data_IF_618520899235
#
_entry.id   IF_618520899235
#
_cell.length_a   1.000
_cell.length_b   1.000
_cell.length_c   1.000
_cell.angle_alpha   90.00
_cell.angle_beta   90.00
_cell.angle_gamma   90.00
#
_symmetry.space_group_name_H-M   'P 1'
#
loop_
_entity.id
_entity.type
_entity.pdbx_description
1 polymer ?
#
# COMPACT_ATOMS: atom_id res chain seq x y z
N UNK A 1 -1.77 9.67 5.65
CA UNK A 1 -3.01 8.69 5.38
C UNK A 1 -2.48 7.13 5.65
N UNK A 2 -3.41 6.44 6.91
CA UNK A 2 -3.16 5.43 7.37
C UNK A 2 -2.39 4.32 5.61
N UNK A 3 -2.94 3.69 5.03
CA UNK A 3 -2.75 3.67 3.50
C UNK A 3 -1.38 3.98 2.42
N UNK A 4 -1.09 4.98 2.82
CA UNK A 4 0.21 5.27 2.64
C UNK A 4 1.64 4.82 3.54
N UNK A 5 1.37 5.00 4.74
CA UNK A 5 2.15 4.01 6.04
C UNK A 5 1.94 2.51 6.06
N UNK A 6 0.72 2.14 5.29
CA UNK A 6 0.83 0.10 5.21
C UNK A 6 1.70 0.36 3.22
N UNK A 7 2.02 1.06 2.52
CA UNK A 7 2.61 0.60 1.30
C UNK A 7 3.85 1.07 1.96
N UNK A 8 4.65 1.52 2.36
CA UNK A 8 6.19 1.13 3.16
C UNK A 8 6.27 0.26 3.89
N UNK A 9 5.24 -0.75 4.76
CA UNK A 9 5.38 -0.91 6.12
C UNK A 9 6.08 -0.36 7.29
N UNK A 10 5.41 0.98 7.24
CA UNK A 10 5.83 2.24 8.35
C UNK A 10 4.95 0.81 10.02
N UNK A 11 6.09 0.97 10.67
CA UNK A 11 5.58 0.60 11.93
C UNK A 11 5.48 1.71 13.21
N UNK A 12 7.03 2.42 12.99
CA UNK A 12 7.23 3.01 14.40
C UNK A 12 7.63 4.26 13.36
N UNK A 13 6.88 5.64 13.97
CA UNK A 13 7.78 6.91 12.92
C UNK A 13 8.65 7.91 14.47
N UNK A 14 9.38 8.05 13.98
CA UNK A 14 10.05 9.03 15.18
C UNK A 14 9.97 10.53 14.49
N UNK A 15 9.36 11.53 15.51
CA UNK A 15 9.44 12.77 14.91
C UNK A 15 9.65 13.64 15.90
N UNK A 16 10.15 14.99 15.61
CA UNK A 16 10.16 15.93 16.57
C UNK A 16 8.73 16.13 17.18
N UNK A 17 8.99 17.08 18.64
CA UNK A 17 7.88 17.53 19.35
C UNK A 17 7.09 18.76 19.16
N UNK A 18 7.56 19.70 17.80
CA UNK A 18 7.28 20.82 16.96
C UNK A 18 6.64 20.30 15.97
N UNK A 19 6.40 19.03 15.14
CA UNK A 19 5.81 18.41 14.47
C UNK A 19 4.65 18.12 14.57
N UNK A 20 3.54 18.27 13.54
CA UNK A 20 1.71 17.91 14.36
C UNK A 20 2.24 16.27 13.52
N UNK A 21 1.62 15.33 14.49
CA UNK A 21 1.01 13.59 14.36
C UNK A 21 0.13 13.75 13.60
N UNK A 22 -0.01 12.74 12.44
CA UNK A 22 -1.53 12.30 12.41
C UNK A 22 -2.48 11.48 13.26
N UNK A 23 -3.43 11.68 13.46
CA UNK A 23 -4.54 11.17 14.99
C UNK A 23 -4.80 9.55 14.78
N UNK A 24 -4.10 8.63 13.66
CA UNK A 24 -4.04 7.55 13.54
C UNK A 24 -2.75 6.73 14.13
N UNK A 25 -2.14 7.17 14.62
CA UNK A 25 -0.59 7.02 15.17
C UNK A 25 -0.39 7.04 16.93
N UNK A 26 0.03 6.08 17.28
CA UNK A 26 -0.70 5.96 18.79
C UNK A 26 1.14 6.95 19.37
N UNK A 27 1.54 7.23 20.40
CA UNK A 27 2.32 7.77 21.55
C UNK A 27 2.69 6.36 21.67
N UNK A 28 4.03 6.25 21.98
CA UNK A 28 4.52 5.29 22.52
C UNK A 28 5.77 5.60 23.63
N UNK A 29 6.58 6.85 23.24
CA UNK A 29 7.46 7.47 23.92
C UNK A 29 7.84 8.18 23.53
N UNK A 30 8.31 9.46 24.83
CA UNK A 30 9.24 10.27 24.11
C UNK A 30 10.70 10.35 24.75
N UNK A 31 11.28 10.92 23.92
CA UNK A 31 12.68 10.74 24.31
C UNK A 31 13.37 12.27 23.80
N UNK A 32 14.07 12.87 24.92
CA UNK A 32 13.54 14.66 24.96
C UNK A 32 13.12 15.10 24.19
N UNK A 33 13.48 15.45 22.77
CA UNK A 33 12.77 16.51 21.99
C UNK A 33 11.66 15.81 20.79
N UNK A 34 11.59 14.46 21.16
CA UNK A 34 11.63 13.64 19.97
C UNK A 34 10.86 12.95 20.10
N UNK A 35 9.67 12.36 19.77
CA UNK A 35 8.01 11.21 19.98
C UNK A 35 8.11 9.87 19.20
N UNK A 36 8.39 8.80 19.68
CA UNK A 36 8.13 7.81 19.17
C UNK A 36 6.87 7.35 18.96
N UNK A 37 6.22 7.43 17.76
CA UNK A 37 4.81 6.62 17.62
C UNK A 37 5.11 5.40 17.13
N UNK A 38 3.61 4.96 17.15
CA UNK A 38 3.37 3.48 16.33
C UNK A 38 2.57 3.83 15.16
N UNK A 39 2.46 3.18 14.81
CA UNK A 39 1.26 2.90 12.98
C UNK A 39 1.03 1.32 13.10
N UNK A 40 -0.11 1.25 13.31
CA UNK A 40 -0.99 0.10 12.67
C UNK A 40 -0.66 -0.01 11.10
N UNK A 41 -0.15 -1.51 11.11
CA UNK A 41 0.37 -1.84 9.67
C UNK A 41 -0.50 -3.48 9.40
N UNK A 42 -0.87 -3.34 8.20
CA UNK A 42 -1.09 -4.77 7.74
C UNK A 42 -0.22 -6.19 7.01
N UNK A 43 0.73 -5.41 7.33
CA UNK A 43 2.38 -6.38 7.78
C UNK A 43 2.76 -6.30 6.08
N UNK A 44 3.42 -7.45 5.50
CA UNK A 44 4.61 -7.89 4.81
C UNK A 44 3.08 -8.39 2.97
N UNK A 45 2.31 -8.85 3.45
CA UNK A 45 1.55 -9.55 2.39
C UNK A 45 -0.12 -8.70 2.35
N UNK A 46 -0.26 -8.38 1.31
CA UNK A 46 -1.71 -7.54 1.03
C UNK A 46 -2.45 -8.41 -0.28
N UNK A 47 -3.59 -8.91 -0.31
CA UNK A 47 -4.38 -9.32 -1.40
C UNK A 47 -4.63 -7.43 -2.36
N UNK A 48 -4.47 -7.16 -3.73
CA UNK A 48 -4.91 -6.11 -4.09
C UNK A 48 -5.39 -6.55 -5.61
N UNK A 49 -6.07 -5.58 -5.73
CA UNK A 49 -6.66 -5.55 -6.95
C UNK A 49 -5.76 -4.61 -8.25
N UNK A 50 -5.69 -5.47 -9.26
CA UNK A 50 -4.31 -4.44 -9.79
C UNK A 50 -5.01 -4.05 -11.38
N UNK A 51 -6.07 -3.81 -11.85
CA UNK A 51 -6.60 -3.41 -13.12
C UNK A 51 -5.76 -2.18 -13.83
N UNK A 52 -4.90 -1.49 -12.88
CA UNK A 52 -4.53 -0.08 -13.96
C UNK A 52 -3.15 -0.48 -14.04
N UNK A 53 -2.93 -0.07 -15.55
CA UNK A 53 -0.95 -0.12 -16.02
C UNK A 53 -0.80 1.32 -15.85
N UNK A 54 0.13 1.43 -15.03
CA UNK A 54 1.47 2.72 -15.60
C UNK A 54 2.48 2.22 -16.36
N UNK A 55 2.24 2.38 -17.76
CA UNK A 55 3.33 2.61 -18.65
C UNK A 55 4.29 3.90 -18.63
N UNK A 56 5.49 4.09 -18.52
CA UNK A 56 6.25 5.35 -18.05
C UNK A 56 7.55 5.00 -18.70
N UNK A 57 8.19 6.09 -18.80
CA UNK A 57 9.89 6.20 -19.00
C UNK A 57 10.52 6.49 -18.14
N UNK A 58 11.59 6.23 -17.56
CA UNK A 58 11.96 6.27 -16.43
C UNK A 58 11.79 7.96 -15.55
N UNK A 59 11.61 8.61 -16.58
CA UNK A 59 12.13 9.96 -16.21
C UNK A 59 10.40 10.71 -15.73
N UNK A 60 9.20 10.15 -16.08
CA UNK A 60 7.51 10.27 -15.60
C UNK A 60 7.11 8.87 -14.59
N UNK A 61 8.14 8.18 -14.07
CA UNK A 61 7.60 6.75 -13.00
C UNK A 61 7.44 8.05 -11.64
N UNK A 62 8.28 9.30 -11.77
CA UNK A 62 7.90 9.65 -10.20
C UNK A 62 6.88 10.34 -10.06
N UNK A 63 6.23 11.68 -11.48
CA UNK A 63 4.76 12.43 -11.19
C UNK A 63 3.78 11.30 -11.18
N UNK A 64 3.64 9.80 -11.98
CA UNK A 64 2.47 9.77 -11.99
C UNK A 64 2.73 8.13 -10.65
N UNK A 65 3.55 7.76 -10.05
CA UNK A 65 3.58 7.53 -8.97
C UNK A 65 2.88 8.24 -7.58
N UNK A 66 3.57 9.55 -7.15
CA UNK A 66 2.85 10.48 -6.70
C UNK A 66 1.46 10.55 -6.66
N UNK A 67 0.99 10.62 -8.10
CA UNK A 67 -0.62 10.89 -8.27
C UNK A 67 -1.59 10.06 -7.73
N UNK A 68 -1.03 8.82 -8.03
CA UNK A 68 -1.34 7.42 -7.73
C UNK A 68 -1.39 7.42 -5.83
N UNK A 69 -0.72 7.83 -5.50
CA UNK A 69 -0.15 7.46 -4.52
C UNK A 69 -0.57 8.37 -3.20
N UNK A 70 -1.34 10.41 -4.05
CA UNK A 70 -2.23 10.64 -3.21
C UNK A 70 -4.15 10.73 -4.02
N UNK A 71 -4.07 9.62 -4.60
CA UNK A 71 -5.30 9.33 -5.19
C UNK A 71 -5.51 8.54 -3.56
N UNK A 72 -7.29 8.02 -3.87
CA UNK A 72 -8.31 7.23 -3.07
C UNK A 72 -7.53 5.63 -3.52
N UNK A 73 -7.20 5.08 -4.26
CA UNK A 73 -6.89 4.24 -5.06
C UNK A 73 -5.86 3.21 -4.04
N UNK A 74 -4.80 3.92 -3.13
CA UNK A 74 -4.50 2.77 -2.25
C UNK A 74 -5.01 2.24 -1.55
N UNK A 75 -6.30 3.40 -0.86
CA UNK A 75 -6.96 2.85 0.39
C UNK A 75 -7.96 1.66 0.03
N UNK A 76 -8.31 1.89 -1.64
CA UNK A 76 -9.23 0.79 -2.00
C UNK A 76 -8.28 -0.52 -2.60
N UNK A 77 -7.12 -0.82 -2.50
CA UNK A 77 -6.43 -1.72 -2.39
C UNK A 77 -6.23 -1.66 -4.12
N UNK A 78 -6.23 -0.98 -5.16
CA UNK A 78 -5.96 -0.91 -6.48
C UNK A 78 -4.54 -0.02 -6.60
N UNK A 79 -3.97 -1.11 -6.87
CA UNK A 79 -2.47 -0.99 -7.46
C UNK A 79 -2.03 -1.07 -8.99
N UNK A 80 -1.18 -0.55 -9.23
CA UNK A 80 -0.76 0.15 -10.98
C UNK A 80 0.05 -1.30 -11.43
N UNK A 81 -0.61 -1.90 -12.15
CA UNK A 81 1.00 -2.67 -12.70
C UNK A 81 2.05 -1.51 -13.33
N UNK A 82 3.28 -1.71 -12.90
CA UNK A 82 4.40 -0.49 -13.53
C UNK A 82 5.07 -1.36 -14.60
N UNK A 83 5.06 -0.98 -15.41
CA UNK A 83 6.40 -1.36 -16.62
C UNK A 83 6.94 -0.14 -17.33
N UNK A 84 8.25 0.01 -16.57
CA UNK A 84 9.62 1.42 -17.13
C UNK A 84 10.02 0.83 -18.16
N UNK A 85 9.70 1.45 -19.03
CA UNK A 85 10.55 1.10 -20.61
C UNK A 85 9.48 0.08 -21.00
N UNK A 86 8.81 -0.56 -21.51
CA UNK A 86 8.31 -1.57 -21.65
C UNK A 86 8.43 -3.05 -20.53
N UNK A 87 8.72 -2.64 -19.44
CA UNK A 87 9.30 -4.23 -18.77
C UNK A 87 9.28 -3.53 -17.43
N UNK A 88 8.89 -5.01 -16.42
CA UNK A 88 7.78 -6.40 -17.48
C UNK A 88 7.05 -5.61 -18.03
N UNK A 89 6.65 -6.76 -19.30
CA UNK A 89 5.13 -6.86 -19.94
C UNK A 89 4.22 -6.66 -19.32
N UNK A 90 2.99 -5.48 -19.68
CA UNK A 90 1.67 -5.59 -18.72
C UNK A 90 1.29 -7.14 -19.04
N UNK A 91 0.76 -7.38 -17.77
CA UNK A 91 -0.41 -8.42 -18.26
C UNK A 91 -1.63 -8.12 -18.63
N UNK A 92 -2.26 -8.76 -19.69
CA UNK A 92 -3.66 -8.82 -20.47
C UNK A 92 -4.67 -8.77 -18.89
N UNK A 93 -5.65 -7.80 -19.35
CA UNK A 93 -6.88 -7.67 -18.21
C UNK A 93 -7.81 -9.20 -18.68
N UNK A 94 -7.51 -9.75 -17.79
CA UNK A 94 -8.52 -11.22 -17.99
C UNK A 94 -7.69 -12.82 -18.03
N UNK A 95 -6.48 -12.23 -18.30
CA UNK A 95 -5.30 -13.03 -18.66
C UNK A 95 -4.84 -14.02 -17.11
N UNK A 96 -5.69 -13.27 -16.14
CA UNK A 96 -4.93 -13.39 -14.69
C UNK A 96 -5.91 -14.40 -14.19
N UNK A 97 -4.97 -15.86 -13.40
CA UNK A 97 -5.50 -16.60 -12.42
C UNK A 97 -6.17 -15.78 -11.61
N UNK A 98 -7.32 -16.80 -11.67
CA UNK A 98 -8.24 -15.59 -10.29
C UNK A 98 -7.73 -16.43 -8.99
N UNK A 99 -7.22 -15.57 -8.09
CA UNK A 99 -7.26 -15.68 -6.26
C UNK A 99 -8.29 -16.25 -5.99
N UNK A 100 -9.25 -16.58 -6.74
CA UNK A 100 -10.38 -17.09 -5.74
C UNK A 100 -10.24 -18.52 -5.39
N UNK A 101 -10.28 -18.71 -4.05
CA UNK A 101 -10.50 -19.75 -3.68
C UNK A 101 -11.55 -20.38 -3.77
N UNK A 102 -12.20 -20.83 -4.94
CA UNK A 102 -13.57 -21.38 -4.69
C UNK A 102 -13.65 -22.55 -4.09
N UNK A 103 -13.47 -22.84 -2.74
CA UNK A 103 -13.49 -24.04 -2.03
C UNK A 103 -13.17 -24.17 -0.76
N UNK A 104 -14.51 -22.85 -0.34
CA UNK A 104 -14.73 -22.99 0.96
C UNK A 104 -16.30 -24.14 0.97
N UNK A 105 -15.92 -25.35 0.87
CA UNK A 105 -16.89 -26.33 1.06
C UNK A 105 -17.20 -26.38 2.65
N UNK A 106 -18.21 -26.00 3.08
CA UNK A 106 -18.58 -25.72 4.60
C UNK A 106 -19.13 -27.20 5.11
N UNK A 107 -18.63 -27.67 5.71
CA UNK A 107 -18.36 -28.93 6.29
C UNK A 107 -20.15 -29.33 7.27
N UNK A 108 -20.98 -30.41 6.19
CA UNK A 108 -22.11 -31.22 6.78
C UNK A 108 -21.67 -31.17 7.70
N UNK A 109 -21.91 -30.84 9.11
CA UNK A 109 -22.28 -31.74 10.39
C UNK A 109 -23.24 -33.16 10.66
N UNK A 110 -22.21 -33.84 10.76
CA UNK A 110 -22.83 -35.49 10.96
C UNK A 110 -23.06 -35.74 12.44
#
# INVERSE_FOLDING_TARGET
RPDQYNLFILRYVVAPEDVEIPEFMDLVQTFGRHRLFQVESTGHFDLVGSVLLLESDKAADFPATKDWMSSALPAVKRHPQVSINGSPEPQAQGARPATVISDAQVPVES
#
